data_IF_957012007332
#
_entry.id   IF_957012007332
#
_cell.length_a   1.000
_cell.length_b   1.000
_cell.length_c   1.000
_cell.angle_alpha   90.00
_cell.angle_beta   90.00
_cell.angle_gamma   90.00
#
_symmetry.space_group_name_H-M   'P 1'
#
loop_
_entity.id
_entity.type
_entity.pdbx_description
1 polymer ?
#
# COMPACT_ATOMS: atom_id res chain seq x y z
N UNK A 1 3.40 -26.04 19.30
CA UNK A 1 3.48 -24.53 19.03
C UNK A 1 3.31 -24.49 17.55
N UNK A 2 2.44 -24.64 16.88
CA UNK A 2 2.11 -24.52 15.24
C UNK A 2 2.79 -23.29 15.16
N UNK A 3 3.14 -22.99 14.03
CA UNK A 3 3.95 -21.57 13.33
C UNK A 3 2.95 -21.26 12.41
N UNK A 4 2.32 -19.80 12.69
CA UNK A 4 1.12 -19.02 11.43
C UNK A 4 2.12 -19.69 10.06
N UNK A 5 1.47 -20.14 9.68
CA UNK A 5 2.14 -19.85 7.51
C UNK A 5 1.53 -18.42 7.55
N UNK A 6 2.56 -17.67 7.50
CA UNK A 6 1.99 -16.37 6.84
C UNK A 6 2.63 -16.43 5.23
N UNK A 7 1.20 -16.69 4.73
CA UNK A 7 1.31 -16.39 3.22
C UNK A 7 1.68 -14.79 3.26
N UNK A 8 2.87 -14.40 3.37
CA UNK A 8 3.43 -12.91 3.31
C UNK A 8 2.77 -12.64 1.54
N UNK A 9 1.75 -12.26 1.35
CA UNK A 9 2.20 -11.31 -0.38
C UNK A 9 3.26 -10.70 -0.92
N UNK A 10 3.97 -11.81 -1.82
CA UNK A 10 5.12 -11.61 -2.47
C UNK A 10 5.56 -10.42 -2.40
N UNK A 11 4.83 -9.58 -2.40
CA UNK A 11 5.23 -7.78 -2.79
C UNK A 11 6.00 -7.38 -1.28
N UNK A 12 5.67 -7.39 -0.45
CA UNK A 12 6.05 -7.40 1.20
C UNK A 12 7.74 -8.30 1.09
N UNK A 13 7.39 -9.03 0.36
CA UNK A 13 9.07 -9.56 0.75
C UNK A 13 9.79 -8.73 -0.16
N UNK A 14 9.31 -8.25 -1.40
CA UNK A 14 10.15 -7.56 -2.35
C UNK A 14 10.54 -6.22 -1.60
N UNK A 15 9.49 -5.39 -1.45
CA UNK A 15 10.24 -4.65 -0.39
C UNK A 15 11.09 -4.29 0.87
N UNK A 16 10.86 -5.45 1.44
CA UNK A 16 11.69 -6.23 2.67
C UNK A 16 13.38 -6.42 1.91
N UNK A 17 12.96 -6.77 0.53
CA UNK A 17 14.52 -7.38 -0.40
C UNK A 17 15.58 -6.78 -0.86
N UNK A 18 14.86 -5.28 -1.06
CA UNK A 18 15.33 -3.92 -1.25
C UNK A 18 15.25 -2.30 -0.62
N UNK A 19 15.42 -3.09 1.20
CA UNK A 19 15.14 -2.74 1.87
C UNK A 19 14.62 -0.98 1.98
N UNK A 20 13.02 -0.53 1.28
CA UNK A 20 12.58 0.31 0.77
C UNK A 20 12.35 0.90 2.39
N UNK A 21 11.87 1.92 2.17
CA UNK A 21 10.84 2.12 3.53
C UNK A 21 9.13 1.64 3.35
N UNK A 22 9.04 1.17 3.83
CA UNK A 22 7.66 0.74 3.67
C UNK A 22 6.75 1.14 4.16
N UNK A 23 6.65 2.20 5.11
CA UNK A 23 5.89 3.74 5.68
C UNK A 23 5.70 4.50 4.94
N UNK A 24 6.37 4.46 3.44
CA UNK A 24 6.11 5.40 2.21
C UNK A 24 4.84 4.76 1.74
N UNK A 25 4.72 3.16 1.61
CA UNK A 25 4.35 3.03 0.57
C UNK A 25 3.10 2.47 1.31
N UNK A 26 2.58 1.87 2.55
CA UNK A 26 1.53 1.33 3.44
C UNK A 26 1.62 2.75 5.07
N UNK A 27 0.16 2.77 5.07
CA UNK A 27 -0.10 3.71 6.16
C UNK A 27 -1.10 3.32 6.93
N UNK A 28 -0.94 2.93 8.21
CA UNK A 28 -1.38 1.94 8.91
C UNK A 28 -2.58 3.20 9.54
N UNK A 29 -3.92 3.08 9.48
CA UNK A 29 -4.75 4.07 10.42
C UNK A 29 -5.59 3.28 11.18
N UNK A 30 -5.75 3.41 12.89
CA UNK A 30 -6.75 2.71 13.68
C UNK A 30 -8.28 2.76 13.05
N UNK A 31 -8.99 1.69 13.30
CA UNK A 31 -10.03 0.76 13.04
C UNK A 31 -11.27 1.63 12.69
N UNK A 32 -11.03 3.21 13.98
CA UNK A 32 -12.53 3.56 13.75
C UNK A 32 -11.93 5.01 12.92
N UNK A 33 -10.99 4.81 12.25
CA UNK A 33 -11.05 6.13 11.32
C UNK A 33 -11.83 6.35 10.13
N UNK A 34 -12.38 7.25 9.76
CA UNK A 34 -13.11 7.47 8.61
C UNK A 34 -12.19 7.74 7.83
N UNK A 35 -12.23 6.71 6.03
CA UNK A 35 -11.97 8.12 5.08
C UNK A 35 -11.79 9.05 4.79
N UNK A 36 -13.07 10.10 5.74
CA UNK A 36 -12.47 11.27 5.11
C UNK A 36 -11.38 11.98 6.25
N UNK A 37 -11.31 11.61 7.31
CA UNK A 37 -10.01 12.06 8.36
C UNK A 37 -8.56 11.61 7.38
N UNK A 38 -8.81 9.99 6.68
CA UNK A 38 -7.52 9.30 6.06
C UNK A 38 -7.31 10.28 5.40
N UNK A 39 -8.75 11.16 4.29
CA UNK A 39 -8.22 12.09 3.39
C UNK A 39 -7.35 13.31 3.92
N UNK A 40 -7.93 13.73 4.64
CA UNK A 40 -6.95 15.19 5.44
C UNK A 40 -5.76 14.88 5.57
N UNK A 41 -5.59 14.02 6.40
CA UNK A 41 -4.20 13.64 6.51
C UNK A 41 -3.14 12.82 5.49
N UNK A 42 -3.82 12.44 4.40
CA UNK A 42 -3.18 11.86 3.13
C UNK A 42 -1.91 13.02 2.67
N UNK A 43 -0.66 12.10 2.83
CA UNK A 43 0.31 13.10 1.44
C UNK A 43 -0.61 12.80 0.07
N UNK A 44 0.02 14.04 -0.66
CA UNK A 44 0.20 14.16 -2.21
C UNK A 44 0.32 13.16 -2.84
N UNK A 45 1.60 12.47 -2.65
CA UNK A 45 2.16 11.16 -2.93
C UNK A 45 1.10 9.74 -2.79
N UNK A 46 0.87 8.98 -3.89
CA UNK A 46 0.24 7.65 -3.94
C UNK A 46 0.77 6.53 -2.72
N UNK A 47 -0.24 6.21 -1.86
CA UNK A 47 0.03 5.29 -0.71
C UNK A 47 -1.07 4.59 -0.85
N UNK A 48 -1.00 3.14 0.18
CA UNK A 48 -2.12 2.36 0.57
C UNK A 48 -2.22 2.37 2.18
N UNK A 49 -3.37 3.10 2.18
CA UNK A 49 -3.80 3.10 3.50
C UNK A 49 -4.59 1.41 4.08
N UNK A 50 -4.14 1.09 4.87
CA UNK A 50 -4.67 -0.03 5.73
C UNK A 50 -5.42 0.41 7.16
N UNK A 51 -6.94 0.20 7.33
CA UNK A 51 -7.80 0.49 8.48
C UNK A 51 -7.55 -0.49 9.21
N UNK A 52 -7.22 -0.55 10.68
CA UNK A 52 -7.19 -1.74 11.55
C UNK A 52 -5.75 -2.51 11.32
N UNK A 53 -5.52 -3.65 11.91
CA UNK A 53 -4.40 -4.25 12.20
C UNK A 53 -4.23 -4.67 11.18
N UNK A 54 -2.90 -4.50 10.31
CA UNK A 54 -2.60 -5.22 8.99
C UNK A 54 -1.81 -6.63 9.26
N UNK A 55 -1.79 -7.21 10.58
CA UNK A 55 -1.81 -8.34 10.62
C UNK A 55 -2.69 -9.17 10.89
N UNK A 56 -3.85 -8.90 10.86
CA UNK A 56 -5.49 -9.58 10.74
C UNK A 56 -5.16 -10.87 9.24
N UNK A 57 -5.81 -11.87 9.43
CA UNK A 57 -6.26 -12.82 8.12
C UNK A 57 -6.88 -11.68 7.19
N UNK A 58 -6.57 -11.21 6.19
CA UNK A 58 -7.25 -10.88 5.13
C UNK A 58 -6.99 -8.90 5.37
N UNK A 59 -6.31 -8.24 5.54
CA UNK A 59 -6.36 -7.10 5.41
C UNK A 59 -6.76 -6.33 4.71
N UNK A 60 -8.05 -5.47 4.52
CA UNK A 60 -8.63 -4.18 3.78
C UNK A 60 -7.92 -3.12 3.69
N UNK A 61 -7.55 -2.60 2.78
CA UNK A 61 -7.08 -0.87 1.95
C UNK A 61 -7.61 -0.89 1.22
N UNK A 62 -7.06 0.44 1.12
CA UNK A 62 -7.74 1.56 0.39
C UNK A 62 -6.55 2.45 -0.02
N UNK A 63 -6.17 2.75 -1.69
CA UNK A 63 -5.36 3.35 -2.58
C UNK A 63 -5.67 4.75 -2.41
N UNK A 64 -4.95 5.73 -1.94
CA UNK A 64 -4.85 6.82 -2.19
C UNK A 64 -3.89 7.51 -3.26
N UNK A 65 -4.62 8.21 -4.04
CA UNK A 65 -3.66 8.87 -4.94
C UNK A 65 -4.16 10.67 -5.05
N UNK A 66 -3.28 11.42 -5.10
CA UNK A 66 -3.53 12.55 -4.96
C UNK A 66 -4.20 13.37 -3.72
N UNK A 67 -4.84 12.71 -2.81
CA UNK A 67 -5.44 12.70 -1.63
C UNK A 67 -6.69 11.74 -1.79
N UNK A 68 -6.91 11.42 -3.15
CA UNK A 68 -8.34 11.13 -3.22
C UNK A 68 -8.43 9.58 -3.04
N UNK A 69 -9.43 8.94 -2.71
CA UNK A 69 -8.93 7.41 -2.86
C UNK A 69 -10.11 6.93 -4.17
N UNK A 70 -8.90 6.00 -4.74
CA UNK A 70 -9.09 5.55 -6.10
C UNK A 70 -10.18 4.02 -5.85
N UNK A 71 -9.90 3.12 -5.21
CA UNK A 71 -10.72 2.11 -4.74
C UNK A 71 -10.41 1.67 -3.37
N UNK A 72 -11.84 1.78 -2.77
CA UNK A 72 -11.51 1.59 -1.19
C UNK A 72 -12.01 0.37 -1.17
N UNK A 73 -11.38 -0.42 0.12
CA UNK A 73 -11.46 -1.74 0.92
C UNK A 73 -11.51 -2.79 -0.14
N UNK A 74 -10.39 -2.66 -0.68
CA UNK A 74 -10.10 -3.98 -1.52
C UNK A 74 -9.02 -5.16 -0.98
N UNK A 75 -9.19 -5.88 -1.10
CA UNK A 75 -7.37 -6.96 -0.49
C UNK A 75 -6.38 -6.12 -0.88
N UNK A 76 -5.20 -6.32 0.01
CA UNK A 76 -4.27 -5.64 0.44
C UNK A 76 -3.67 -6.33 -0.82
N UNK A 77 -3.60 -7.70 -1.65
CA UNK A 77 -2.96 -7.66 -3.00
C UNK A 77 -3.27 -6.90 -4.07
N UNK A 78 -4.76 -7.01 -4.60
CA UNK A 78 -5.22 -5.75 -5.27
C UNK A 78 -5.02 -4.35 -4.83
N UNK A 79 -4.87 -3.73 -3.84
CA UNK A 79 -4.15 -2.57 -3.07
C UNK A 79 -2.89 -2.54 -4.11
N UNK A 80 -2.25 -3.41 -3.69
CA UNK A 80 -0.48 -3.28 -4.41
C UNK A 80 -0.70 -3.09 -5.84
N UNK A 81 -1.19 -3.51 -6.54
CA UNK A 81 -1.76 -3.96 -7.94
C UNK A 81 -2.22 -2.67 -8.85
N UNK A 82 -3.23 -2.07 -7.41
CA UNK A 82 -4.09 -0.54 -8.11
C UNK A 82 -2.89 0.36 -7.88
N UNK A 83 -2.19 0.35 -6.12
CA UNK A 83 -0.82 1.70 -6.46
C UNK A 83 0.05 1.47 -7.48
N UNK A 84 0.45 0.34 -7.70
CA UNK A 84 1.23 0.30 -9.00
C UNK A 84 1.16 0.86 -9.87
N UNK A 85 -0.09 0.29 -10.28
CA UNK A 85 -0.77 0.86 -11.66
C UNK A 85 -0.84 2.11 -12.07
N UNK A 86 -1.73 3.02 -10.25
CA UNK A 86 -1.52 4.15 -10.60
C UNK A 86 -0.20 5.39 -11.28
N UNK A 87 0.85 4.66 -10.97
CA UNK A 87 1.76 5.52 -11.75
C UNK A 87 1.76 5.44 -13.07
N UNK A 88 1.25 4.68 -13.83
CA UNK A 88 1.23 4.61 -15.45
C UNK A 88 0.44 4.95 -15.65
N UNK A 89 -1.22 4.79 -15.05
CA UNK A 89 -2.43 5.42 -15.60
C UNK A 89 -2.67 6.73 -15.40
N UNK A 90 -1.84 7.42 -14.31
CA UNK A 90 -2.05 9.01 -13.96
C UNK A 90 -0.87 9.64 -14.29
N UNK A 91 0.34 9.11 -14.95
CA UNK A 91 1.45 9.19 -15.17
C UNK A 91 2.28 10.14 -14.25
N UNK A 92 2.53 9.29 -13.03
CA UNK A 92 3.10 10.37 -12.02
C UNK A 92 4.58 9.70 -11.50
N UNK A 93 5.01 10.41 -11.28
CA UNK A 93 6.25 10.30 -11.14
C UNK A 93 6.65 9.38 -9.48
N UNK A 94 7.44 8.18 -10.03
CA UNK A 94 8.11 7.64 -8.66
C UNK A 94 8.88 7.94 -7.56
N UNK A 95 7.92 7.47 -6.56
CA UNK A 95 8.87 8.56 -5.29
C UNK A 95 10.20 7.66 -5.61
N UNK A 96 11.52 8.65 -5.20
CA UNK A 96 12.76 7.94 -5.27
C UNK A 96 13.11 6.82 -4.03
N UNK A 97 11.97 7.30 -3.21
CA UNK A 97 12.22 6.03 -2.47
C UNK A 97 11.51 4.36 -2.44
N UNK A 98 11.24 4.37 -3.64
CA UNK A 98 10.57 3.05 -4.13
C UNK A 98 11.09 2.41 -5.28
N UNK A 99 12.14 3.13 -5.85
CA UNK A 99 12.35 3.11 -7.17
C UNK A 99 12.91 1.81 -7.66
N UNK A 100 13.30 1.11 -6.66
CA UNK A 100 13.79 -0.30 -7.04
C UNK A 100 12.78 -1.51 -6.86
N UNK A 101 11.57 -1.37 -5.53
CA UNK A 101 11.11 -2.12 -5.86
C UNK A 101 9.75 -1.72 -7.22
N UNK A 102 9.91 -0.52 -7.61
CA UNK A 102 9.06 -0.32 -8.87
C UNK A 102 9.48 -0.78 -10.43
N UNK A 103 10.95 -0.45 -10.11
CA UNK A 103 11.86 -0.90 -11.56
C UNK A 103 11.36 -3.04 -11.47
N UNK A 104 11.53 -3.42 -10.18
CA UNK A 104 11.48 -4.73 -10.04
C UNK A 104 10.11 -5.54 -10.83
N UNK A 105 9.04 -4.34 -10.50
CA UNK A 105 7.93 -4.87 -10.99
C UNK A 105 7.30 -4.81 -12.22
N UNK A 106 8.37 -4.13 -12.95
CA UNK A 106 8.59 -3.55 -14.37
C UNK A 106 8.87 -5.23 -15.40
N UNK A 107 9.72 -5.92 -14.83
CA UNK A 107 10.06 -6.89 -15.26
C UNK A 107 9.34 -8.32 -15.07
#
# INVERSE_FOLDING_TARGET
METPHYSSPKNLIIAAYFEEDCNVIFKIFEENKSLHEVQNEAPVTPFIACIGNPYQLDPVCTVFVDKAPLEPMIPLNDAIHTWFSSFYVFNLVYPEECCATLEFIQR
#
